data_IF_790810974864
#
_entry.id   IF_790810974864
#
_cell.length_a   1.000
_cell.length_b   1.000
_cell.length_c   1.000
_cell.angle_alpha   90.00
_cell.angle_beta   90.00
_cell.angle_gamma   90.00
#
_symmetry.space_group_name_H-M   'P 1'
#
loop_
_entity.id
_entity.type
_entity.pdbx_description
1 polymer ?
#
# COMPACT_ATOMS: atom_id res chain seq x y z
N UNK A 1 4.86 29.19 -1.21
CA UNK A 1 4.32 28.24 -0.35
C UNK A 1 4.52 26.55 -0.91
N UNK A 2 5.08 25.71 -0.98
CA UNK A 2 5.19 24.31 -1.54
C UNK A 2 5.77 25.04 -3.13
N UNK A 3 6.77 25.07 -3.57
CA UNK A 3 7.63 24.84 -5.11
C UNK A 3 9.59 24.02 -4.15
N UNK A 4 9.05 23.36 -3.22
CA UNK A 4 10.06 23.32 -1.71
C UNK A 4 10.56 21.88 -2.90
N UNK A 5 11.20 21.45 -3.42
CA UNK A 5 11.98 20.29 -3.88
C UNK A 5 11.63 19.60 -4.79
N UNK A 6 10.34 19.93 -6.15
CA UNK A 6 9.63 18.80 -7.10
C UNK A 6 9.24 17.35 -6.10
N UNK A 7 9.43 17.21 -5.18
CA UNK A 7 8.85 16.30 -4.56
C UNK A 7 7.23 15.48 -5.71
N UNK A 8 7.86 14.08 -5.98
CA UNK A 8 6.61 13.63 -7.07
C UNK A 8 5.43 13.10 -6.06
N UNK A 9 5.46 12.68 -4.89
CA UNK A 9 4.53 12.70 -3.59
C UNK A 9 3.87 13.46 -3.45
N UNK A 10 3.80 14.81 -3.53
CA UNK A 10 3.80 16.00 -2.90
C UNK A 10 2.64 16.52 -3.99
N UNK A 11 1.31 17.52 -3.66
CA UNK A 11 0.55 17.95 -4.24
C UNK A 11 0.85 19.49 -4.33
N UNK A 12 0.00 20.15 -5.07
CA UNK A 12 0.41 21.71 -5.15
C UNK A 12 0.30 22.55 -3.65
N UNK A 13 -0.43 22.02 -2.88
CA UNK A 13 -0.57 22.12 -1.60
C UNK A 13 0.54 22.01 -0.58
N UNK A 14 1.36 21.12 -0.95
CA UNK A 14 1.96 20.26 -0.08
C UNK A 14 1.83 19.24 0.59
N UNK A 15 0.63 18.55 0.53
CA UNK A 15 -0.16 16.93 0.98
C UNK A 15 0.52 16.23 0.78
N UNK A 16 0.26 15.11 1.03
CA UNK A 16 1.28 13.62 0.33
C UNK A 16 0.07 13.76 -0.74
N UNK A 17 -0.36 13.31 -1.99
CA UNK A 17 -0.83 13.02 -3.11
C UNK A 17 -1.81 11.66 -2.74
N UNK A 18 -3.01 11.86 -2.73
CA UNK A 18 -4.07 10.45 -2.82
C UNK A 18 -3.51 9.22 -3.44
N UNK A 19 -3.37 9.81 -4.68
CA UNK A 19 -3.20 9.01 -6.04
C UNK A 19 -1.86 7.82 -5.91
N UNK A 20 -0.72 8.65 -5.04
CA UNK A 20 0.56 7.82 -4.94
C UNK A 20 0.29 6.71 -4.04
N UNK A 21 0.87 5.43 -4.22
CA UNK A 21 0.98 4.30 -3.20
C UNK A 21 2.19 4.08 -2.57
N UNK A 22 2.43 4.94 -1.48
CA UNK A 22 3.34 5.40 -0.35
C UNK A 22 4.21 3.86 -0.14
N UNK A 23 3.20 2.96 0.86
CA UNK A 23 3.21 1.82 1.72
C UNK A 23 3.03 0.87 0.40
N UNK A 24 4.42 0.17 0.39
CA UNK A 24 3.89 -1.19 -0.25
C UNK A 24 3.44 -2.26 0.84
N UNK A 25 2.22 -2.79 -0.26
CA UNK A 25 1.37 -4.31 0.38
C UNK A 25 2.57 -4.87 1.21
N UNK A 26 1.79 -5.23 2.54
CA UNK A 26 2.84 -6.50 3.61
C UNK A 26 1.88 -7.99 2.91
N UNK A 27 2.47 -8.40 2.33
CA UNK A 27 1.92 -9.66 1.74
C UNK A 27 2.80 -11.21 2.80
N UNK A 28 3.73 -10.91 3.85
CA UNK A 28 4.26 -11.55 4.60
C UNK A 28 3.99 -11.46 6.28
N UNK A 29 3.11 -12.30 6.69
CA UNK A 29 2.51 -12.52 8.34
C UNK A 29 3.55 -12.24 9.17
N UNK A 30 4.82 -12.97 9.05
CA UNK A 30 6.03 -12.15 9.78
C UNK A 30 6.51 -10.77 9.77
N UNK A 31 6.12 -10.02 8.69
CA UNK A 31 6.17 -8.14 8.68
C UNK A 31 5.20 -7.53 9.24
N UNK A 32 3.93 -8.15 9.19
CA UNK A 32 3.10 -7.71 9.65
C UNK A 32 2.92 -7.96 10.89
N UNK A 33 3.33 -8.50 11.71
CA UNK A 33 3.54 -8.14 13.52
C UNK A 33 4.83 -7.78 13.91
N UNK A 34 5.99 -7.49 13.08
CA UNK A 34 7.15 -7.29 13.82
C UNK A 34 7.23 -5.72 13.14
N UNK A 35 7.07 -5.11 12.21
CA UNK A 35 7.23 -3.91 11.91
C UNK A 35 6.43 -2.96 11.97
N UNK A 36 6.90 -1.88 12.82
CA UNK A 36 6.26 -0.81 13.03
C UNK A 36 5.40 0.04 12.14
N UNK A 37 4.44 0.92 12.63
CA UNK A 37 3.73 1.59 11.48
C UNK A 37 5.15 2.99 11.50
N UNK A 38 5.35 3.13 12.27
CA UNK A 38 6.54 4.22 12.00
C UNK A 38 7.53 3.92 10.84
N UNK A 39 8.40 2.73 11.27
CA UNK A 39 9.28 2.52 9.83
C UNK A 39 8.66 2.25 8.88
N UNK A 40 7.82 1.76 8.53
CA UNK A 40 7.42 1.67 7.63
C UNK A 40 7.21 2.58 6.23
N UNK A 41 6.53 3.88 7.41
CA UNK A 41 6.47 4.85 6.43
C UNK A 41 7.65 5.77 6.43
N UNK A 42 8.64 5.87 7.59
CA UNK A 42 10.29 6.45 7.05
C UNK A 42 10.84 5.59 5.75
N UNK A 43 10.47 4.17 5.63
CA UNK A 43 11.44 3.28 4.83
C UNK A 43 10.48 3.91 3.61
N UNK A 44 9.51 3.98 3.04
CA UNK A 44 8.63 4.50 2.25
C UNK A 44 8.85 5.70 1.41
N UNK A 45 9.45 6.94 2.54
CA UNK A 45 9.76 8.28 2.32
C UNK A 45 11.18 8.19 2.37
N UNK A 46 12.17 7.13 2.21
CA UNK A 46 14.17 6.73 2.53
C UNK A 46 14.16 7.85 1.02
N UNK A 47 13.46 7.66 -0.04
CA UNK A 47 14.10 8.22 -1.33
C UNK A 47 13.89 9.78 -1.44
N UNK A 48 13.55 10.48 -0.16
CA UNK A 48 13.00 11.62 -0.44
C UNK A 48 13.46 12.45 1.37
N UNK A 49 14.13 11.27 2.65
CA UNK A 49 14.40 11.78 3.37
C UNK A 49 15.96 11.62 3.15
N UNK A 50 16.71 12.76 3.97
CA UNK A 50 17.76 12.13 4.28
C UNK A 50 18.37 10.88 5.30
N UNK A 51 19.24 10.21 5.07
CA UNK A 51 19.67 9.01 6.02
C UNK A 51 19.30 10.09 7.44
N UNK A 52 18.76 9.35 8.04
CA UNK A 52 18.40 9.48 9.69
C UNK A 52 19.21 8.43 10.43
N UNK A 53 20.49 9.11 11.25
CA UNK A 53 21.10 8.39 12.18
C UNK A 53 20.33 8.29 13.22
N UNK A 54 20.16 7.05 13.58
CA UNK A 54 18.64 6.96 15.12
C UNK A 54 19.66 6.89 15.51
N UNK A 55 20.41 7.87 16.28
CA UNK A 55 20.47 7.01 17.94
C UNK A 55 19.45 6.95 18.12
N UNK A 56 19.89 6.28 19.35
CA UNK A 56 18.34 5.62 20.42
C UNK A 56 18.46 6.45 21.19
N UNK A 57 17.35 6.96 20.99
CA UNK A 57 16.74 7.97 22.52
C UNK A 57 17.50 7.72 24.06
N UNK A 58 18.47 9.02 24.57
CA UNK A 58 18.98 8.32 26.07
C UNK A 58 17.58 7.57 26.79
N UNK A 59 17.84 6.81 27.72
CA UNK A 59 16.60 6.58 28.16
C UNK A 59 16.16 7.65 29.07
N UNK A 60 14.57 7.62 28.88
CA UNK A 60 14.56 9.06 29.78
C UNK A 60 14.31 8.38 31.24
N UNK A 61 15.01 9.67 31.45
CA UNK A 61 15.48 8.97 32.87
C UNK A 61 14.53 9.72 33.80
N UNK A 62 13.52 8.67 34.00
CA UNK A 62 12.39 9.10 35.12
C UNK A 62 12.80 9.92 36.24
N UNK A 63 13.93 9.26 36.76
CA UNK A 63 14.63 9.53 38.01
C UNK A 63 14.73 11.32 38.17
N UNK A 64 14.93 12.04 37.54
CA UNK A 64 14.96 13.75 37.83
C UNK A 64 13.99 14.31 37.09
N UNK A 65 12.72 13.59 36.62
CA UNK A 65 11.63 14.59 36.34
C UNK A 65 10.68 14.47 37.20
N UNK A 66 10.20 15.76 37.31
CA UNK A 66 8.92 16.31 38.31
C UNK A 66 7.66 15.10 38.22
N UNK A 67 6.64 14.74 38.79
CA UNK A 67 5.36 13.75 38.67
C UNK A 67 4.81 14.00 37.80
N UNK A 68 4.54 15.38 37.54
CA UNK A 68 3.68 15.83 36.04
C UNK A 68 4.62 15.38 34.78
N UNK A 69 5.74 15.73 34.60
CA UNK A 69 6.53 15.28 33.65
C UNK A 69 6.59 13.68 33.79
N UNK A 70 6.77 12.42 34.57
CA UNK A 70 6.48 11.30 34.55
C UNK A 70 5.16 10.87 34.14
N UNK A 71 3.90 11.25 34.34
CA UNK A 71 2.43 11.71 34.14
C UNK A 71 2.84 11.75 32.45
N UNK A 72 3.16 12.68 31.55
CA UNK A 72 2.91 12.67 30.90
C UNK A 72 3.98 11.68 29.76
N UNK A 73 5.09 11.77 29.86
CA UNK A 73 5.74 10.68 29.32
C UNK A 73 5.03 8.87 29.40
N UNK A 74 4.50 8.50 30.70
CA UNK A 74 3.98 7.32 30.71
C UNK A 74 2.65 7.42 29.71
N UNK A 75 1.86 8.60 29.49
CA UNK A 75 0.30 8.88 29.04
C UNK A 75 0.89 9.09 27.56
N UNK A 76 2.23 9.81 27.18
CA UNK A 76 2.67 9.29 25.57
C UNK A 76 3.00 7.89 25.51
N UNK A 77 3.34 7.37 26.18
CA UNK A 77 4.07 6.29 25.72
C UNK A 77 2.84 5.31 25.84
N UNK A 78 1.85 5.43 26.66
CA UNK A 78 0.83 4.64 26.63
C UNK A 78 -0.40 4.51 25.00
N UNK A 79 -0.04 5.89 25.11
CA UNK A 79 -0.96 6.20 23.39
C UNK A 79 -0.28 5.49 22.94
N UNK A 80 1.31 5.92 22.51
CA UNK A 80 1.74 5.72 21.48
C UNK A 80 1.74 3.96 21.06
N UNK A 81 1.78 2.85 22.17
CA UNK A 81 1.50 1.90 21.98
C UNK A 81 0.15 1.37 21.88
N UNK A 82 -1.13 2.01 22.45
CA UNK A 82 -2.29 1.90 21.80
C UNK A 82 -2.71 2.12 20.00
N UNK A 83 -1.79 3.16 19.63
CA UNK A 83 -1.84 3.21 18.35
C UNK A 83 -1.26 2.17 17.66
N UNK A 84 0.21 1.91 17.82
CA UNK A 84 0.83 0.78 17.23
C UNK A 84 -0.01 -0.25 17.25
N UNK A 85 -0.90 -0.99 18.82
CA UNK A 85 -1.71 -1.89 18.56
C UNK A 85 -2.87 -1.96 17.46
N UNK A 86 -3.28 -0.85 17.16
CA UNK A 86 -4.41 -0.18 16.47
C UNK A 86 -4.22 -0.59 15.05
N UNK A 87 -2.92 -0.05 14.53
CA UNK A 87 -2.38 -0.49 13.50
C UNK A 87 -1.79 -1.72 13.34
N UNK A 88 -1.91 -2.51 14.26
CA UNK A 88 -1.44 -4.32 13.77
C UNK A 88 -2.61 -4.28 13.60
N UNK A 89 -4.13 -4.40 14.52
CA UNK A 89 -5.04 -5.16 14.02
C UNK A 89 -5.85 -4.57 13.04
N UNK A 90 -5.62 -3.43 12.04
CA UNK A 90 -6.44 -3.04 11.26
C UNK A 90 -5.22 -3.55 9.98
N UNK A 91 -3.97 -4.03 10.23
CA UNK A 91 -3.25 -4.58 8.84
C UNK A 91 -3.74 -6.02 9.10
N UNK A 92 -4.01 -6.67 10.06
CA UNK A 92 -4.53 -8.21 10.07
C UNK A 92 -5.57 -8.07 9.37
N UNK A 93 -6.36 -7.63 10.18
CA UNK A 93 -7.99 -7.26 9.44
C UNK A 93 -7.93 -7.12 7.62
N UNK A 94 -7.47 -5.86 7.62
CA UNK A 94 -7.28 -5.86 6.05
C UNK A 94 -6.81 -7.28 5.50
N UNK A 95 -5.78 -8.35 5.52
CA UNK A 95 -5.04 -9.38 4.99
C UNK A 95 -5.94 -10.31 4.95
N UNK A 96 -6.49 -10.24 6.38
CA UNK A 96 -8.08 -11.38 6.21
C UNK A 96 -9.01 -10.84 5.45
N UNK A 97 -9.86 -9.57 5.41
CA UNK A 97 -10.56 -9.42 4.18
C UNK A 97 -10.09 -9.43 2.78
N UNK A 98 -8.76 -9.54 2.80
CA UNK A 98 -8.31 -9.46 1.14
C UNK A 98 -8.10 -10.70 0.39
N UNK A 99 -7.37 -11.74 1.70
CA UNK A 99 -7.67 -12.95 1.48
C UNK A 99 -9.05 -13.64 1.09
N UNK A 100 -10.01 -13.39 2.30
CA UNK A 100 -11.64 -13.89 2.37
C UNK A 100 -11.89 -13.39 0.33
N UNK A 101 -11.92 -12.07 -0.04
CA UNK A 101 -12.35 -11.65 -1.19
C UNK A 101 -11.25 -12.55 -2.30
N UNK A 102 -10.14 -13.13 -2.35
CA UNK A 102 -9.68 -13.97 -3.47
C UNK A 102 -10.10 -15.31 -3.05
N UNK A 103 -10.47 -16.01 -1.77
CA UNK A 103 -11.09 -17.47 -1.95
C UNK A 103 -12.34 -17.51 -2.48
N UNK A 104 -13.13 -16.02 -1.99
CA UNK A 104 -14.61 -15.94 -3.09
C UNK A 104 -14.69 -16.13 -4.40
N UNK A 105 -13.20 -15.30 -4.66
CA UNK A 105 -13.31 -15.13 -6.18
C UNK A 105 -13.36 -16.59 -6.57
N UNK A 106 -11.97 -17.34 -6.32
CA UNK A 106 -11.75 -18.67 -6.95
C UNK A 106 -12.91 -19.64 -6.26
N UNK A 107 -13.31 -19.46 -5.20
CA UNK A 107 -14.72 -20.50 -5.45
C UNK A 107 -16.06 -20.46 -6.16
N UNK A 108 -15.93 -19.29 -6.55
CA UNK A 108 -16.95 -18.84 -7.80
C UNK A 108 -16.48 -19.29 -9.00
N UNK A 109 -15.00 -19.00 -8.89
CA UNK A 109 -14.54 -19.57 -10.38
C UNK A 109 -15.20 -20.48 -11.02
N UNK A 110 -14.16 -21.58 -9.64
CA UNK A 110 -14.44 -23.16 -9.54
C UNK A 110 -15.60 -23.69 -10.02
N UNK A 111 -16.56 -23.15 -8.85
CA UNK A 111 -18.33 -23.51 -9.52
C UNK A 111 -18.43 -23.23 -10.87
N UNK A 112 -18.20 -22.21 -11.31
CA UNK A 112 -18.80 -22.01 -12.74
C UNK A 112 -18.23 -22.62 -13.96
N UNK A 113 -17.11 -22.96 -13.59
CA UNK A 113 -16.48 -24.19 -15.03
C UNK A 113 -16.66 -25.64 -14.36
N UNK A 114 -16.91 -25.91 -13.22
CA UNK A 114 -17.39 -26.91 -13.24
C UNK A 114 -18.67 -27.11 -13.80
N UNK A 115 -19.62 -26.40 -13.57
CA UNK A 115 -20.54 -26.59 -14.20
C UNK A 115 -20.60 -26.44 -16.12
N UNK A 116 -19.44 -25.38 -16.46
CA UNK A 116 -19.42 -25.52 -18.07
C UNK A 116 -18.51 -27.21 -18.22
N UNK A 117 -18.04 -27.33 -17.67
CA UNK A 117 -17.61 -29.13 -18.05
C UNK A 117 -18.40 -29.61 -17.73
N UNK A 118 -19.00 -29.86 -16.76
CA UNK A 118 -20.74 -30.40 -17.26
C UNK A 118 -21.68 -30.48 -18.47
N UNK A 119 -21.83 -29.41 -18.72
CA UNK A 119 -22.21 -28.89 -20.11
C UNK A 119 -21.61 -29.20 -21.20
N UNK A 120 -20.06 -29.47 -21.12
CA UNK A 120 -19.25 -29.66 -22.37
C UNK A 120 -19.49 -31.30 -22.67
N UNK A 121 -19.02 -31.91 -21.42
CA UNK A 121 -19.51 -33.54 -21.26
C UNK A 121 -20.87 -33.69 -21.94
N UNK A 122 -21.99 -33.19 -21.64
CA UNK A 122 -23.08 -33.39 -21.87
C UNK A 122 -23.27 -33.08 -23.30
N UNK A 123 -22.47 -32.11 -24.19
CA UNK A 123 -22.76 -32.18 -25.27
C UNK A 123 -21.50 -32.85 -26.28
N UNK A 124 -20.52 -33.26 -25.97
CA UNK A 124 -19.80 -34.17 -26.46
C UNK A 124 -20.62 -35.25 -26.74
N UNK A 125 -21.31 -35.67 -25.12
CA UNK A 125 -21.97 -37.09 -25.44
C UNK A 125 -22.92 -37.04 -26.20
N UNK A 126 -23.11 -36.29 -26.49
CA UNK A 126 -24.61 -35.97 -27.69
C UNK A 126 -24.23 -35.24 -29.51
N UNK A 127 -23.29 -35.69 -29.59
CA UNK A 127 -21.70 -35.69 -31.02
C UNK A 127 -22.35 -35.36 -32.17
N UNK A 128 -24.07 -36.80 -31.97
CA UNK A 128 -24.09 -36.78 -33.43
C UNK A 128 -25.52 -36.11 -33.55
N UNK A 129 -25.77 -34.80 -32.90
CA UNK A 129 -26.15 -33.14 -33.43
C UNK A 129 -25.26 -32.81 -34.32
N UNK A 130 -25.94 -31.76 -35.07
CA UNK A 130 -25.38 -30.97 -36.01
C UNK A 130 -25.31 -29.48 -34.99
N UNK A 131 -25.77 -29.59 -33.76
CA UNK A 131 -25.87 -28.46 -33.25
C UNK A 131 -24.66 -28.36 -31.73
N UNK A 132 -23.81 -29.81 -31.86
CA UNK A 132 -22.88 -29.95 -31.25
C UNK A 132 -21.45 -29.17 -30.90
N UNK A 133 -21.28 -28.71 -32.15
CA UNK A 133 -20.06 -27.71 -32.86
C UNK A 133 -20.47 -26.23 -31.94
N UNK A 134 -21.82 -25.70 -32.35
CA UNK A 134 -22.33 -24.64 -32.17
C UNK A 134 -22.24 -24.31 -30.38
N UNK A 135 -22.48 -25.55 -29.61
CA UNK A 135 -22.88 -25.82 -27.96
C UNK A 135 -21.49 -25.53 -27.71
N UNK A 136 -20.65 -26.41 -28.23
CA UNK A 136 -19.29 -26.57 -27.49
C UNK A 136 -18.31 -24.54 -27.79
N UNK A 137 -18.62 -24.03 -28.65
CA UNK A 137 -18.41 -22.79 -29.19
C UNK A 137 -18.77 -22.09 -27.85
N UNK A 138 -19.80 -21.68 -27.72
CA UNK A 138 -20.59 -21.48 -26.97
C UNK A 138 -20.16 -21.67 -25.18
N UNK A 139 -19.64 -22.43 -25.46
CA UNK A 139 -18.89 -23.18 -23.69
C UNK A 139 -17.90 -22.05 -24.02
N UNK A 140 -17.08 -22.46 -24.73
CA UNK A 140 -15.66 -21.56 -25.15
C UNK A 140 -15.98 -20.31 -24.53
N UNK A 141 -16.82 -19.38 -25.45
CA UNK A 141 -17.36 -17.77 -24.90
C UNK A 141 -17.67 -17.52 -23.34
N UNK A 142 -18.29 -18.54 -22.68
CA UNK A 142 -18.88 -19.08 -21.32
C UNK A 142 -17.54 -18.50 -20.55
N UNK A 143 -16.72 -20.01 -20.53
CA UNK A 143 -15.14 -20.39 -20.06
C UNK A 143 -14.49 -18.59 -19.50
N UNK A 144 -14.38 -18.22 -21.34
CA UNK A 144 -13.55 -17.03 -21.29
C UNK A 144 -13.95 -15.65 -20.64
N UNK A 145 -16.09 -15.51 -20.36
CA UNK A 145 -16.27 -15.09 -19.39
C UNK A 145 -16.20 -15.14 -17.85
N UNK A 146 -15.97 -16.20 -17.95
CA UNK A 146 -15.74 -16.57 -16.36
C UNK A 146 -14.39 -16.23 -15.83
N UNK A 147 -13.41 -16.38 -16.54
CA UNK A 147 -11.77 -15.86 -16.60
C UNK A 147 -12.14 -14.21 -16.38
N UNK A 148 -12.74 -13.66 -17.23
CA UNK A 148 -12.81 -12.08 -17.41
C UNK A 148 -13.07 -11.97 -15.92
N UNK A 149 -14.59 -12.55 -15.31
CA UNK A 149 -15.35 -11.94 -14.29
C UNK A 149 -14.53 -12.47 -12.66
N UNK A 150 -13.69 -13.63 -12.94
CA UNK A 150 -12.61 -13.92 -12.32
C UNK A 150 -11.64 -12.48 -12.15
N UNK A 151 -10.73 -12.05 -12.43
CA UNK A 151 -9.78 -10.63 -13.19
C UNK A 151 -10.68 -9.62 -12.24
N UNK A 152 -11.44 -9.14 -13.26
CA UNK A 152 -12.14 -8.19 -12.35
C UNK A 152 -12.80 -8.24 -11.20
N UNK A 153 -12.81 -9.62 -10.27
CA UNK A 153 -13.37 -9.57 -8.71
C UNK A 153 -11.73 -9.34 -8.17
N UNK A 154 -10.82 -10.34 -8.41
CA UNK A 154 -9.23 -10.03 -8.17
C UNK A 154 -9.29 -8.65 -7.63
N UNK A 155 -9.19 -7.93 -9.01
CA UNK A 155 -9.05 -6.27 -9.15
C UNK A 155 -10.10 -5.58 -8.02
N UNK A 156 -11.09 -6.01 -7.65
CA UNK A 156 -12.09 -5.55 -6.39
C UNK A 156 -11.62 -5.86 -5.60
N UNK A 157 -11.01 -7.00 -5.37
CA UNK A 157 -10.65 -6.97 -3.76
C UNK A 157 -9.55 -6.72 -3.50
N UNK A 158 -8.27 -6.63 -4.36
CA UNK A 158 -6.88 -5.32 -4.27
C UNK A 158 -7.39 -4.00 -4.17
N UNK A 159 -8.19 -3.25 -4.48
CA UNK A 159 -9.01 -1.62 -4.84
C UNK A 159 -8.84 -1.94 -3.32
N UNK A 160 -10.16 -2.80 -2.83
CA UNK A 160 -10.91 -2.74 -1.56
C UNK A 160 -9.95 -2.68 -0.35
N UNK A 161 -8.75 -3.92 -0.19
CA UNK A 161 -7.79 -3.88 0.39
C UNK A 161 -7.38 -2.81 0.30
N UNK A 162 -6.38 -2.04 -0.75
CA UNK A 162 -5.74 -0.15 -0.67
C UNK A 162 -6.40 1.06 -0.55
N UNK A 163 -7.95 0.92 -0.93
CA UNK A 163 -8.55 2.39 -0.30
C UNK A 163 -9.09 2.11 1.18
N UNK A 164 -9.01 1.05 2.16
CA UNK A 164 -9.77 1.02 3.24
C UNK A 164 -8.32 0.84 3.83
N UNK A 165 -7.15 0.67 3.18
CA UNK A 165 -5.69 1.32 4.46
C UNK A 165 -5.80 2.81 5.36
N UNK A 166 -6.05 1.72 6.13
CA UNK A 166 -6.18 2.69 7.61
C UNK A 166 -4.74 3.73 7.99
N UNK A 167 -3.81 2.59 7.62
CA UNK A 167 -2.31 3.00 7.64
C UNK A 167 -1.37 4.14 6.67
N UNK A 168 -2.26 3.96 4.95
CA UNK A 168 -1.79 4.90 3.89
C UNK A 168 -2.16 5.99 4.54
N UNK A 169 -3.84 6.19 4.86
CA UNK A 169 -5.05 7.28 5.48
C UNK A 169 -4.19 8.04 6.35
N UNK A 170 -3.28 7.20 7.76
CA UNK A 170 -2.77 8.41 8.51
C UNK A 170 -1.65 8.76 8.29
N UNK A 171 -0.70 8.08 7.16
CA UNK A 171 0.70 8.57 6.92
C UNK A 171 0.34 9.95 6.11
N UNK A 172 -1.01 10.23 5.69
CA UNK A 172 -0.88 11.65 4.78
C UNK A 172 -1.78 12.60 5.74
N UNK A 173 -1.97 12.03 6.70
CA UNK A 173 -2.44 12.91 7.60
C UNK A 173 -1.04 13.43 8.91
N UNK A 174 -0.47 13.06 8.39
CA UNK A 174 1.36 12.92 9.36
C UNK A 174 1.77 14.39 8.81
N UNK A 175 1.71 15.08 9.97
CA UNK A 175 2.41 16.44 9.70
C UNK A 175 3.98 16.41 9.86
N UNK A 176 4.94 16.64 8.47
CA UNK A 176 6.25 16.31 8.41
C UNK A 176 6.76 17.38 8.36
N UNK A 177 7.91 17.93 9.83
CA UNK A 177 9.00 18.53 9.61
C UNK A 177 9.87 18.90 8.66
N UNK A 178 9.79 19.64 7.94
CA UNK A 178 11.08 20.02 6.67
C UNK A 178 12.12 20.90 7.52
N UNK A 179 12.92 20.53 7.64
CA UNK A 179 14.14 21.66 8.16
C UNK A 179 15.31 21.60 6.85
N UNK A 180 15.90 22.76 6.65
CA UNK A 180 16.66 22.96 5.27
C UNK A 180 18.01 23.76 5.98
N UNK A 181 18.66 23.83 5.45
CA UNK A 181 19.87 24.70 5.31
C UNK A 181 20.00 25.34 4.32
N UNK A 182 19.78 26.80 4.64
CA UNK A 182 19.02 28.31 3.86
C UNK A 182 20.41 28.61 2.64
N UNK A 183 21.59 27.86 2.78
CA UNK A 183 22.73 28.23 2.63
C UNK A 183 23.19 27.10 1.47
N UNK A 184 22.48 25.78 1.15
CA UNK A 184 23.01 25.49 0.29
C UNK A 184 22.50 25.90 -1.39
N UNK A 185 21.79 26.68 -1.25
CA UNK A 185 21.40 27.30 -2.80
C UNK A 185 22.33 27.81 -3.73
N UNK A 186 23.21 28.31 -2.95
CA UNK A 186 24.35 28.82 -3.56
C UNK A 186 25.01 27.91 -4.83
N UNK A 187 24.55 27.83 -5.94
CA UNK A 187 24.43 26.77 -7.14
C UNK A 187 25.80 26.99 -7.76
N UNK A 188 26.76 26.19 -7.30
CA UNK A 188 27.91 26.13 -8.07
C UNK A 188 27.86 25.92 -9.68
N UNK A 189 27.64 26.50 -10.70
CA UNK A 189 27.23 26.57 -11.95
C UNK A 189 28.46 26.32 -12.53
N UNK A 190 29.05 25.10 -12.90
CA UNK A 190 30.51 25.11 -13.89
C UNK A 190 30.13 24.87 -15.30
N UNK A 191 29.34 25.64 -15.61
CA UNK A 191 29.23 25.65 -17.49
C UNK A 191 29.12 27.29 -17.61
N UNK A 192 30.27 27.78 -18.89
CA UNK A 192 30.49 28.27 -19.80
C UNK A 192 31.32 30.01 -19.55
N UNK A 193 32.61 29.65 -19.36
CA UNK A 193 33.30 30.75 -20.21
C UNK A 193 34.22 30.08 -21.22
N UNK A 194 32.80 30.19 -22.55
CA UNK A 194 33.74 30.12 -23.82
C UNK A 194 32.94 31.83 -24.41
N UNK A 195 34.16 31.78 -25.35
CA UNK A 195 34.20 33.05 -26.29
C UNK A 195 34.49 34.24 -25.20
N UNK A 196 35.51 34.94 -25.48
CA UNK A 196 36.27 35.57 -26.98
C UNK A 196 37.63 36.39 -26.54
N UNK A 197 38.43 36.24 -26.95
CA UNK A 197 39.54 36.83 -27.15
C UNK A 197 39.97 36.64 -28.25
N UNK A 198 40.17 38.10 -29.60
CA UNK A 198 40.95 38.09 -30.29
C UNK A 198 42.61 38.24 -30.44
#
# INVERSE_FOLDING_TARGET
>A
MARINNLPILDSSGEIRGDVRLLRPLLDPQEIQTRSATQRWLEALEPWIAPLDYETLPAINTDTTNLWGKMHTMASEHERKRAEEKALKNRSKAAEKHQEGIEKAEEKRAKELAKLERKEQKARDNSHSHKADDKLRRIEEKREKVERKHDERMDKAAERSTTKDKEAKAMTKVLWLMIRNLHDDSGVSYYGNMEEET
#
